data_IF_053054165120
#
_entry.id   IF_053054165120
#
_cell.length_a   1.000
_cell.length_b   1.000
_cell.length_c   1.000
_cell.angle_alpha   90.00
_cell.angle_beta   90.00
_cell.angle_gamma   90.00
#
_symmetry.space_group_name_H-M   'P 1'
#
loop_
_entity.id
_entity.type
_entity.pdbx_description
1 polymer ?
#
# COMPACT_ATOMS: atom_id res chain seq x y z
N UNK A 1 10.63 -2.87 -26.77
CA UNK A 1 9.24 -2.23 -27.43
C UNK A 1 9.31 -0.58 -26.29
N UNK A 2 8.67 -0.08 -27.16
CA UNK A 2 8.11 1.16 -26.37
C UNK A 2 7.54 0.75 -25.47
N UNK A 3 6.22 0.52 -25.63
CA UNK A 3 5.42 -0.22 -24.30
C UNK A 3 6.06 -0.85 -23.36
N UNK A 4 6.72 -1.63 -23.39
CA UNK A 4 7.30 -2.18 -22.44
C UNK A 4 8.33 -1.70 -21.53
N UNK A 5 9.01 -0.94 -22.65
CA UNK A 5 10.35 0.16 -21.94
C UNK A 5 9.25 1.18 -20.72
N UNK A 6 8.26 1.58 -21.30
CA UNK A 6 7.46 2.80 -20.39
C UNK A 6 6.90 1.90 -19.27
N UNK A 7 6.17 0.70 -19.31
CA UNK A 7 6.01 0.12 -18.12
C UNK A 7 7.13 -0.37 -17.45
N UNK A 8 8.08 -0.69 -17.98
CA UNK A 8 9.65 -1.18 -16.94
C UNK A 8 9.76 0.24 -16.05
N UNK A 9 10.00 1.37 -16.62
CA UNK A 9 10.29 2.18 -16.70
C UNK A 9 9.10 3.28 -15.33
N UNK A 10 8.03 2.96 -15.66
CA UNK A 10 6.78 3.33 -14.50
C UNK A 10 6.93 2.27 -13.41
N UNK A 11 7.01 0.76 -13.30
CA UNK A 11 7.49 0.42 -12.13
C UNK A 11 8.31 1.05 -11.37
N UNK A 12 9.81 0.80 -11.80
CA UNK A 12 11.02 1.98 -11.21
C UNK A 12 10.57 3.15 -10.56
N UNK A 13 9.74 3.78 -11.37
CA UNK A 13 9.74 5.03 -10.58
C UNK A 13 8.78 4.91 -9.63
N UNK A 14 7.45 4.28 -9.71
CA UNK A 14 6.90 4.09 -8.62
C UNK A 14 7.58 3.26 -7.31
N UNK A 15 8.80 2.52 -7.41
CA UNK A 15 9.06 2.10 -6.35
C UNK A 15 10.26 3.32 -5.73
N UNK A 16 10.45 3.90 -6.53
CA UNK A 16 11.46 5.18 -6.56
C UNK A 16 10.84 6.47 -5.74
N UNK A 17 10.12 5.74 -4.54
CA UNK A 17 9.12 7.19 -3.69
C UNK A 17 9.43 6.40 -2.23
N UNK A 18 9.49 7.13 -1.04
CA UNK A 18 9.43 6.40 0.07
C UNK A 18 7.97 6.56 0.74
N UNK A 19 6.92 7.56 0.17
CA UNK A 19 5.62 7.23 0.71
C UNK A 19 5.16 6.23 0.04
N UNK A 20 5.24 6.19 -1.50
CA UNK A 20 4.98 4.54 -2.08
C UNK A 20 5.36 3.64 -1.45
N UNK A 21 6.12 3.60 -1.09
CA UNK A 21 7.10 2.05 -0.49
C UNK A 21 6.13 2.05 0.98
N UNK A 22 5.91 2.66 1.42
CA UNK A 22 5.11 2.97 2.99
C UNK A 22 3.97 1.98 3.19
N UNK A 23 3.10 2.81 1.75
CA UNK A 23 2.06 2.12 1.51
C UNK A 23 2.02 0.48 0.74
N UNK A 24 3.04 0.00 0.09
CA UNK A 24 3.04 -1.36 0.07
C UNK A 24 3.14 -1.69 1.27
N UNK A 25 4.38 -1.30 2.13
CA UNK A 25 4.81 -2.02 2.90
C UNK A 25 3.49 -2.63 4.00
N UNK A 26 2.40 -1.54 4.02
CA UNK A 26 1.15 -1.65 4.76
C UNK A 26 0.42 -2.53 4.42
N UNK A 27 0.38 -2.48 2.85
CA UNK A 27 -0.58 -3.59 1.88
C UNK A 27 -0.71 -5.63 2.30
N UNK A 28 1.34 -5.69 2.85
CA UNK A 28 2.01 -6.53 3.02
C UNK A 28 0.77 -7.66 3.58
N UNK A 29 -0.26 -7.81 4.10
CA UNK A 29 -1.23 -8.85 4.61
C UNK A 29 -1.87 -8.61 4.10
N UNK A 30 -2.87 -7.91 3.33
CA UNK A 30 -3.81 -7.76 2.60
C UNK A 30 -4.54 -6.31 2.11
N UNK A 31 -5.71 -6.47 2.05
CA UNK A 31 -6.26 -5.25 1.70
C UNK A 31 -6.48 -4.36 2.71
N UNK A 32 -6.26 -2.86 2.43
CA UNK A 32 -6.05 -1.94 3.34
C UNK A 32 -7.39 -0.87 2.73
N UNK A 33 -8.28 -0.12 3.52
CA UNK A 33 -9.51 1.06 3.35
C UNK A 33 -8.03 2.18 3.25
N UNK A 34 -8.59 2.98 2.08
CA UNK A 34 -7.57 4.28 2.21
C UNK A 34 -7.28 5.19 3.75
N UNK A 35 -8.83 5.13 4.37
CA UNK A 35 -8.96 6.09 5.28
C UNK A 35 -7.58 5.40 6.51
N UNK A 36 -6.88 4.15 6.55
CA UNK A 36 -5.94 3.95 7.67
C UNK A 36 -4.57 4.44 6.96
N UNK A 37 -4.34 4.12 5.42
CA UNK A 37 -3.59 4.68 5.29
C UNK A 37 -3.17 6.19 5.75
N UNK A 38 -4.06 7.37 5.45
CA UNK A 38 -3.74 8.77 5.71
C UNK A 38 -3.76 8.57 7.61
N UNK A 39 -4.36 7.50 8.20
CA UNK A 39 -4.11 7.68 9.36
C UNK A 39 -2.76 7.04 10.03
N UNK A 40 -2.08 6.14 9.66
CA UNK A 40 -1.06 5.52 9.75
C UNK A 40 -0.09 6.44 10.06
N UNK A 41 0.22 6.98 8.21
CA UNK A 41 1.25 7.57 7.51
C UNK A 41 1.45 9.06 7.77
N UNK A 42 -0.32 9.66 8.25
CA UNK A 42 -0.02 11.55 8.95
C UNK A 42 -0.11 12.24 7.20
N UNK A 43 -0.69 11.41 6.74
CA UNK A 43 -0.67 12.41 5.19
C UNK A 43 -1.74 12.55 4.94
N UNK A 44 -2.21 13.99 3.78
CA UNK A 44 -3.26 14.26 3.99
C UNK A 44 -3.88 12.91 2.57
N UNK A 45 -5.49 13.16 2.36
CA UNK A 45 -5.87 12.17 2.13
C UNK A 45 -5.69 12.48 0.02
N UNK A 46 -5.74 13.36 -0.55
CA UNK A 46 -5.57 13.69 -1.48
C UNK A 46 -3.94 13.24 -1.55
N UNK A 47 -2.86 13.63 -1.26
CA UNK A 47 -1.75 12.68 -1.31
C UNK A 47 -1.28 11.76 -1.07
N UNK A 48 -2.34 10.75 -0.59
CA UNK A 48 -2.27 9.41 -0.17
C UNK A 48 -2.87 9.03 -1.26
N UNK A 49 -3.80 9.56 -2.00
CA UNK A 49 -4.64 9.43 -3.10
C UNK A 49 -3.52 9.29 -4.30
N UNK A 50 -2.96 10.16 -4.63
CA UNK A 50 -2.26 10.24 -5.70
C UNK A 50 -0.92 9.24 -5.74
N UNK A 51 -0.23 8.98 -4.53
CA UNK A 51 0.40 7.90 -4.85
C UNK A 51 -0.48 6.61 -4.68
N UNK A 52 -1.52 6.40 -4.38
CA UNK A 52 -1.95 5.20 -4.68
C UNK A 52 -1.95 4.74 -6.21
N UNK A 53 -2.70 5.81 -6.99
CA UNK A 53 -3.08 6.11 -8.55
C UNK A 53 -1.45 5.71 -9.37
N UNK A 54 -0.73 6.10 -8.71
CA UNK A 54 0.48 5.94 -9.62
C UNK A 54 1.08 4.70 -9.36
N UNK A 55 1.20 3.98 -8.06
CA UNK A 55 1.24 2.50 -7.66
C UNK A 55 0.06 1.72 -8.55
N UNK A 56 -1.03 2.00 -9.24
CA UNK A 56 -2.04 1.37 -9.43
C UNK A 56 -1.47 1.90 -10.92
N UNK A 57 -1.28 2.78 -11.79
CA UNK A 57 -1.16 2.95 -12.96
C UNK A 57 -0.05 1.92 -13.10
N UNK A 58 1.20 1.91 -12.13
CA UNK A 58 2.40 0.54 -12.66
C UNK A 58 2.01 -0.85 -12.32
N UNK A 59 1.01 -1.23 -11.92
CA UNK A 59 0.22 -2.69 -11.99
C UNK A 59 0.40 -3.43 -10.54
N UNK A 60 1.51 -2.66 -9.27
CA UNK A 60 1.92 -2.99 -8.42
C UNK A 60 0.47 -3.20 -7.25
N UNK A 61 -1.00 -2.62 -7.10
CA UNK A 61 -1.80 -2.55 -6.72
C UNK A 61 -2.96 -2.77 -7.53
N UNK A 62 -3.86 -3.26 -6.82
CA UNK A 62 -5.85 -2.99 -7.22
C UNK A 62 -6.38 -2.40 -6.75
N UNK A 63 -7.57 -1.31 -7.03
CA UNK A 63 -8.26 -0.75 -5.91
C UNK A 63 -9.49 -1.82 -5.90
N UNK A 64 -10.43 -1.69 -4.71
CA UNK A 64 -11.93 -1.56 -4.97
C UNK A 64 -12.71 -1.20 -4.21
N UNK A 65 -13.86 -0.84 -4.38
CA UNK A 65 -14.75 0.44 -4.10
C UNK A 65 -15.99 -0.55 -3.67
N UNK A 66 -16.28 -0.50 -1.76
CA UNK A 66 -17.05 -0.81 -1.25
C UNK A 66 -17.95 0.14 -0.70
N UNK A 67 -19.19 0.47 -1.15
CA UNK A 67 -19.97 1.83 -0.84
C UNK A 67 -19.13 2.74 -0.84
N UNK A 68 -19.11 3.80 0.00
CA UNK A 68 -18.45 4.84 -0.04
C UNK A 68 -16.88 4.70 0.27
N UNK A 69 -16.49 2.98 0.63
CA UNK A 69 -15.00 2.76 1.11
C UNK A 69 -14.11 2.94 -0.19
N UNK A 70 -12.91 2.94 -0.21
CA UNK A 70 -11.69 2.76 -1.22
C UNK A 70 -10.86 1.64 -0.55
N UNK A 71 -10.99 0.03 -1.07
CA UNK A 71 -9.43 -0.16 -0.54
C UNK A 71 -8.34 -0.76 -1.61
N UNK A 72 -7.31 -0.81 -1.14
CA UNK A 72 -6.41 -1.12 -1.75
C UNK A 72 -5.62 -2.66 -1.71
N UNK A 73 -5.23 -2.71 -2.62
CA UNK A 73 -4.21 -4.29 -1.96
C UNK A 73 -2.76 -4.46 -2.71
N UNK A 74 -1.89 -5.41 -2.84
CA UNK A 74 -1.01 -5.73 -3.74
C UNK A 74 -1.34 -6.48 -4.89
N UNK A 75 -1.28 -5.84 -5.82
CA UNK A 75 -1.66 -7.12 -7.18
C UNK A 75 -0.02 -7.88 -7.98
N UNK A 76 -0.52 -8.41 -8.53
CA UNK A 76 0.43 -8.89 -8.77
C UNK A 76 0.76 -8.78 -10.45
N UNK A 77 1.53 -8.23 -11.11
CA UNK A 77 2.04 -7.74 -12.42
C UNK A 77 1.91 -9.30 -12.99
N UNK A 78 1.49 -8.36 -14.62
CA UNK A 78 1.43 -9.38 -15.38
C UNK A 78 2.93 -9.42 -15.82
N UNK A 79 3.50 -9.04 -15.96
CA UNK A 79 5.23 -9.45 -16.39
C UNK A 79 5.71 -10.09 -15.19
N UNK A 80 5.93 -11.29 -15.54
CA UNK A 80 7.01 -12.10 -14.61
C UNK A 80 7.62 -11.56 -13.96
N UNK A 81 9.33 -10.50 -14.38
CA UNK A 81 10.25 -10.18 -14.11
C UNK A 81 9.49 -9.14 -13.03
N UNK A 82 8.70 -8.40 -13.48
CA UNK A 82 7.74 -7.11 -12.90
C UNK A 82 7.19 -8.21 -11.58
N UNK A 83 7.24 -8.97 -11.43
CA UNK A 83 6.51 -10.08 -10.36
C UNK A 83 7.49 -10.04 -9.22
N UNK A 84 8.59 -10.56 -10.24
CA UNK A 84 9.73 -10.86 -8.88
C UNK A 84 10.50 -10.12 -8.19
N UNK A 85 10.68 -8.58 -9.37
CA UNK A 85 11.08 -7.37 -8.58
C UNK A 85 10.13 -7.06 -7.73
N UNK A 86 8.79 -6.97 -7.78
CA UNK A 86 7.93 -6.46 -6.80
C UNK A 86 7.86 -7.44 -5.14
N UNK A 87 8.20 -9.07 -5.66
CA UNK A 87 8.16 -9.62 -4.45
C UNK A 87 9.51 -9.33 -3.64
N UNK A 88 10.39 -8.94 -4.32
CA UNK A 88 11.55 -9.00 -3.68
C UNK A 88 11.69 -7.80 -3.37
N UNK A 89 10.78 -6.28 -3.28
CA UNK A 89 10.76 -5.37 -2.36
C UNK A 89 10.43 -5.59 -1.55
N UNK A 90 8.79 -6.43 -1.61
CA UNK A 90 7.81 -6.41 -0.51
C UNK A 90 8.60 -7.33 0.46
N UNK A 91 9.20 -8.41 0.03
CA UNK A 91 10.53 -8.91 1.41
C UNK A 91 11.49 -7.96 2.00
N UNK A 92 11.79 -7.22 0.89
CA UNK A 92 13.24 -6.25 1.64
C UNK A 92 12.14 -5.35 2.58
N UNK A 93 11.27 -4.70 2.37
CA UNK A 93 10.18 -3.94 2.80
C UNK A 93 9.85 -4.58 4.50
N UNK A 94 9.60 -5.49 4.54
CA UNK A 94 9.17 -6.46 5.45
C UNK A 94 10.49 -6.76 6.57
N UNK A 95 11.58 -6.36 6.20
CA UNK A 95 12.80 -6.47 6.87
C UNK A 95 13.95 -5.33 7.27
N UNK A 96 13.06 -4.18 6.87
CA UNK A 96 13.37 -2.85 7.52
C UNK A 96 12.25 -2.53 7.89
N UNK A 97 13.33 -1.86 9.43
CA UNK A 97 13.13 -0.92 10.65
C UNK A 97 12.14 -0.34 10.38
N UNK A 98 12.22 0.88 9.73
CA UNK A 98 11.41 1.88 10.13
C UNK A 98 10.00 1.44 9.05
N UNK A 99 10.07 0.62 8.35
CA UNK A 99 8.75 -0.19 7.55
C UNK A 99 7.95 -0.95 8.71
N UNK A 100 8.99 -1.94 9.98
CA UNK A 100 8.19 -2.44 10.87
C UNK A 100 7.35 -1.44 11.53
N UNK A 101 8.05 -0.61 12.03
CA UNK A 101 7.40 0.75 12.81
C UNK A 101 6.04 1.03 12.40
N UNK A 102 5.82 0.71 10.96
CA UNK A 102 4.28 1.73 10.34
C UNK A 102 3.27 0.21 10.53
N UNK A 103 3.92 -1.07 10.34
CA UNK A 103 3.45 -2.08 10.81
C UNK A 103 2.90 -2.30 11.42
N UNK A 104 3.66 -2.13 12.74
CA UNK A 104 3.13 -2.24 14.37
C UNK A 104 1.81 -1.35 14.43
N UNK A 105 2.39 0.61 14.15
CA UNK A 105 1.14 1.07 14.27
C UNK A 105 0.05 0.83 13.73
N UNK A 106 0.21 0.54 12.22
CA UNK A 106 -0.92 -0.20 11.69
C UNK A 106 -1.81 -0.93 12.81
N UNK A 107 -1.32 -1.93 13.03
CA UNK A 107 -1.92 -3.31 14.20
C UNK A 107 -2.79 -2.58 15.11
N UNK A 108 -1.29 -1.70 15.74
CA UNK A 108 -2.03 -1.27 16.95
C UNK A 108 -4.09 -0.05 16.99
N UNK A 109 -3.59 0.30 15.82
CA UNK A 109 -4.71 1.24 15.30
C UNK A 109 -6.04 0.24 14.77
N UNK A 110 -5.55 -0.48 14.10
CA UNK A 110 -6.83 -2.04 13.46
C UNK A 110 -7.09 -2.53 14.51
N UNK A 111 -6.40 -2.83 15.68
CA UNK A 111 -6.78 -4.02 16.68
C UNK A 111 -7.35 -3.31 17.86
N UNK A 112 -6.95 -1.90 18.07
CA UNK A 112 -7.55 -1.01 19.22
C UNK A 112 -9.04 -1.53 19.61
N UNK A 113 -10.08 -1.44 20.52
CA UNK A 113 -10.77 -1.80 20.87
C UNK A 113 -12.03 -0.83 20.45
N UNK A 114 -11.36 0.56 20.08
CA UNK A 114 -12.80 1.84 19.22
C UNK A 114 -11.35 2.19 18.47
N UNK A 115 -11.71 2.46 17.28
CA UNK A 115 -11.03 3.16 15.79
C UNK A 115 -11.38 4.75 16.60
N UNK A 116 -10.04 5.22 16.17
CA UNK A 116 -10.15 6.67 15.93
C UNK A 116 -11.38 7.04 15.10
N UNK A 117 -11.96 8.35 15.41
CA UNK A 117 -13.04 9.26 15.57
C UNK A 117 -12.84 9.21 14.03
N UNK A 118 -11.69 9.49 13.33
CA UNK A 118 -11.93 8.96 11.66
C UNK A 118 -12.23 8.45 10.84
N UNK A 119 -11.80 6.94 11.83
CA UNK A 119 -11.81 5.49 11.25
C UNK A 119 -13.27 4.88 11.72
N UNK A 120 -14.02 5.78 12.45
CA UNK A 120 -15.14 4.69 12.93
C UNK A 120 -16.28 4.96 11.68
N UNK A 121 -16.80 3.47 11.50
CA UNK A 121 -17.41 2.87 10.94
C UNK A 121 -16.45 2.33 9.39
N UNK A 122 -15.62 2.55 9.18
CA UNK A 122 -14.16 2.25 8.37
C UNK A 122 -13.70 0.66 8.70
N UNK A 123 -14.01 -0.15 7.34
CA UNK A 123 -13.74 -1.67 7.54
C UNK A 123 -12.21 -2.06 8.13
N UNK A 124 -11.80 -2.56 9.13
CA UNK A 124 -10.80 -2.97 9.86
C UNK A 124 -9.86 -3.88 8.84
N UNK A 125 -8.43 -3.56 8.18
CA UNK A 125 -7.56 -4.46 7.60
C UNK A 125 -6.90 -5.52 8.29
N UNK A 126 -6.44 -6.58 7.78
CA UNK A 126 -6.25 -7.60 8.44
C UNK A 126 -4.71 -7.14 9.02
N UNK A 127 -4.64 -8.13 9.91
CA UNK A 127 -3.22 -7.83 10.87
C UNK A 127 -1.83 -7.80 10.02
N UNK A 128 -1.27 -7.08 10.16
CA UNK A 128 -0.03 -6.70 9.70
C UNK A 128 1.02 -7.81 10.13
N UNK A 129 1.53 -9.03 9.34
CA UNK A 129 2.38 -9.48 10.13
C UNK A 129 3.99 -8.89 10.41
N UNK A 130 4.30 -9.12 11.80
CA UNK A 130 5.35 -8.01 12.51
C UNK A 130 6.87 -9.07 11.83
#
# INVERSE_FOLDING_TARGET
MARDEAQMELLFKALADRTRLRLLNLMAAGEVCVCFFVEVLGESQPKISRHLAYLRRAGVVSARRDGKWMHYRIAEPADAHAARVLSEVMTWLGEDHRMQKDRARMENICCAPSLPVRLQGAPRPAAVPT
#
